data_IF_125447168150
#
_entry.id   IF_125447168150
#
_cell.length_a   1.000
_cell.length_b   1.000
_cell.length_c   1.000
_cell.angle_alpha   90.00
_cell.angle_beta   90.00
_cell.angle_gamma   90.00
#
_symmetry.space_group_name_H-M   'P 1'
#
loop_
_entity.id
_entity.type
_entity.pdbx_description
1 polymer ?
#
# COMPACT_ATOMS: atom_id res chain seq x y z
N UNK A 1 -10.48 10.47 -3.05
CA UNK A 1 -9.15 10.62 -2.96
C UNK A 1 -8.12 11.33 -3.82
N UNK A 2 -7.01 11.93 -3.19
CA UNK A 2 -5.98 12.89 -4.23
C UNK A 2 -4.71 12.16 -4.38
N UNK A 3 -3.94 11.89 -5.84
CA UNK A 3 -2.66 11.47 -5.30
C UNK A 3 -1.92 11.86 -4.14
N UNK A 4 -1.34 10.68 -3.53
CA UNK A 4 -0.21 10.77 -2.53
C UNK A 4 0.70 10.11 -2.03
N UNK A 5 1.30 10.14 -3.12
CA UNK A 5 2.78 9.46 -3.47
C UNK A 5 2.85 8.21 -3.30
N UNK A 6 4.12 7.98 -2.30
CA UNK A 6 5.06 7.17 -1.62
C UNK A 6 3.90 6.77 -0.69
N UNK A 7 3.72 4.92 -0.93
CA UNK A 7 3.16 4.36 0.07
C UNK A 7 3.90 3.17 0.56
N UNK A 8 4.24 3.07 2.11
CA UNK A 8 4.95 1.83 2.50
C UNK A 8 4.16 0.71 2.53
N UNK A 9 4.43 -0.10 2.40
CA UNK A 9 3.59 -1.56 3.04
C UNK A 9 4.79 -2.58 3.98
N UNK A 10 4.63 -2.31 5.19
CA UNK A 10 4.98 -2.99 5.52
C UNK A 10 4.76 -4.64 5.69
N UNK A 11 5.71 -5.45 5.53
CA UNK A 11 5.57 -6.92 6.07
C UNK A 11 7.19 -7.40 6.64
N UNK A 12 6.91 -7.73 8.11
CA UNK A 12 7.86 -8.44 8.38
C UNK A 12 8.99 -7.57 8.48
N UNK A 13 9.28 -6.23 8.62
CA UNK A 13 10.30 -5.67 8.65
C UNK A 13 11.33 -5.78 9.48
N UNK A 14 12.44 -5.78 8.85
CA UNK A 14 13.86 -5.94 10.31
C UNK A 14 14.21 -4.60 10.97
N UNK A 15 13.96 -3.98 11.00
CA UNK A 15 13.54 -2.89 12.23
C UNK A 15 12.58 -2.51 13.14
N UNK A 16 11.30 -3.72 13.15
CA UNK A 16 10.08 -3.95 13.85
C UNK A 16 9.26 -2.64 13.16
N UNK A 17 8.05 -3.26 12.56
CA UNK A 17 6.67 -1.70 12.82
C UNK A 17 6.63 -0.41 12.50
N UNK A 18 7.00 -0.42 14.46
CA UNK A 18 6.96 0.72 14.75
C UNK A 18 7.96 1.66 14.59
N UNK A 19 9.13 0.84 14.78
CA UNK A 19 10.47 2.07 13.94
C UNK A 19 9.96 2.37 12.64
N UNK A 20 9.55 1.56 11.81
CA UNK A 20 9.04 1.84 9.91
C UNK A 20 8.35 2.73 9.94
N UNK A 21 6.90 2.75 10.59
CA UNK A 21 6.00 3.97 11.03
C UNK A 21 6.76 4.83 11.38
N UNK A 22 7.40 5.07 12.69
CA UNK A 22 7.93 6.31 13.00
C UNK A 22 8.85 6.66 12.21
N UNK A 23 9.76 6.36 10.68
CA UNK A 23 10.33 6.84 10.17
C UNK A 23 9.97 7.24 8.69
N UNK A 24 8.78 6.56 8.75
CA UNK A 24 7.45 6.85 7.45
C UNK A 24 7.14 8.06 7.88
N UNK A 25 7.04 8.45 9.30
CA UNK A 25 5.99 9.56 9.73
C UNK A 25 6.70 11.07 9.57
N UNK A 26 7.74 10.43 9.94
CA UNK A 26 9.20 11.87 10.70
C UNK A 26 9.50 11.83 8.55
N UNK A 27 9.25 11.30 8.17
CA UNK A 27 9.78 11.72 6.54
C UNK A 27 8.12 12.27 5.67
N UNK A 28 7.38 12.33 6.18
CA UNK A 28 6.21 12.46 5.48
C UNK A 28 5.21 11.60 4.62
N UNK A 29 5.70 10.44 4.24
CA UNK A 29 4.74 9.31 4.20
C UNK A 29 3.32 9.59 4.48
N UNK A 30 2.86 9.58 3.53
CA UNK A 30 1.38 10.13 3.78
C UNK A 30 0.01 8.59 4.12
N UNK A 31 0.97 7.44 3.49
CA UNK A 31 -0.37 6.18 3.17
C UNK A 31 1.41 5.17 4.06
N UNK A 32 0.27 4.39 4.89
CA UNK A 32 1.31 3.05 5.51
C UNK A 32 0.61 2.24 6.11
N UNK A 33 0.68 0.72 5.45
CA UNK A 33 -0.01 -0.48 5.52
C UNK A 33 0.77 -1.13 6.09
N UNK A 34 -0.12 -1.94 7.28
CA UNK A 34 -0.11 -2.71 8.00
C UNK A 34 -0.01 -3.73 6.97
N UNK A 35 0.79 -5.16 7.18
CA UNK A 35 0.48 -5.70 6.41
C UNK A 35 1.27 -6.94 7.47
N UNK A 36 0.53 -8.02 8.30
CA UNK A 36 0.99 -9.18 9.00
C UNK A 36 -0.03 -10.09 8.37
N UNK A 37 0.65 -11.01 7.71
CA UNK A 37 0.50 -11.95 7.16
C UNK A 37 0.82 -13.30 8.28
N UNK A 38 -0.20 -14.01 8.25
CA UNK A 38 -0.80 -15.47 9.13
C UNK A 38 -0.71 -14.72 10.59
N UNK A 39 -0.44 -13.78 11.01
CA UNK A 39 -0.93 -13.33 12.56
C UNK A 39 -2.56 -13.23 13.05
N UNK A 40 -2.53 -13.41 13.93
CA UNK A 40 -3.64 -13.52 14.88
C UNK A 40 -4.30 -12.16 14.62
N UNK A 41 -5.71 -11.93 14.96
CA UNK A 41 -6.44 -10.75 14.67
C UNK A 41 -5.93 -9.60 15.82
N UNK A 42 -6.27 -10.82 17.20
CA UNK A 42 -5.49 -9.41 18.10
C UNK A 42 -4.22 -9.24 18.47
N UNK A 43 -3.64 -9.21 17.12
CA UNK A 43 -2.32 -9.07 17.49
C UNK A 43 -2.04 -7.99 16.27
N UNK A 44 -2.94 -8.35 14.89
CA UNK A 44 -3.01 -7.11 14.27
C UNK A 44 -3.67 -5.83 14.85
N UNK A 45 -4.70 -5.99 15.25
CA UNK A 45 -5.54 -5.07 16.15
C UNK A 45 -4.76 -4.14 16.90
N UNK A 46 -3.93 -5.01 18.13
CA UNK A 46 -2.66 -4.37 18.90
C UNK A 46 -1.51 -3.79 18.22
N UNK A 47 -1.27 -3.99 17.40
CA UNK A 47 -0.19 -3.66 16.33
C UNK A 47 -0.74 -2.35 15.67
N UNK A 48 -1.53 -1.94 15.10
CA UNK A 48 -2.21 -1.46 14.14
C UNK A 48 -2.83 -0.11 15.38
N UNK A 49 -2.70 -0.31 16.36
CA UNK A 49 -2.90 0.54 17.67
C UNK A 49 -1.82 1.61 17.79
N UNK A 50 -1.12 0.80 17.85
CA UNK A 50 -0.07 1.47 18.30
C UNK A 50 1.01 1.93 16.91
N UNK A 51 1.04 1.69 16.01
CA UNK A 51 0.80 3.09 15.01
C UNK A 51 0.32 3.84 14.62
N UNK A 52 -1.54 3.77 14.90
CA UNK A 52 -2.28 4.84 15.27
C UNK A 52 -1.71 5.95 15.74
N UNK A 53 -0.98 5.35 17.35
CA UNK A 53 -0.32 6.55 18.13
C UNK A 53 0.68 7.15 17.51
N UNK A 54 1.70 6.29 16.77
CA UNK A 54 2.69 6.96 16.36
C UNK A 54 2.28 7.98 14.93
N UNK A 55 1.38 7.51 14.23
CA UNK A 55 0.59 8.26 13.51
C UNK A 55 0.18 9.77 13.98
N UNK A 56 -0.08 9.57 14.58
CA UNK A 56 -1.50 10.97 15.75
C UNK A 56 -0.44 12.41 15.48
N UNK A 57 -1.45 13.06 14.67
CA UNK A 57 -1.17 14.63 14.39
C UNK A 57 -0.54 14.82 13.29
N UNK A 58 0.10 13.52 12.83
CA UNK A 58 0.46 13.84 11.36
C UNK A 58 -0.67 13.43 10.09
N UNK A 59 -0.01 13.57 8.85
CA UNK A 59 -1.12 13.34 7.79
C UNK A 59 -0.96 11.80 7.23
N UNK A 60 -0.23 11.23 8.08
CA UNK A 60 0.11 9.62 7.50
C UNK A 60 -1.36 8.94 7.93
N UNK A 61 -1.82 7.83 6.84
CA UNK A 61 -2.67 7.45 7.46
C UNK A 61 -2.60 6.06 7.25
N UNK A 62 -2.99 5.25 8.54
CA UNK A 62 -2.85 3.69 8.84
C UNK A 62 -3.40 2.48 7.78
N UNK A 63 -3.33 2.08 7.42
CA UNK A 63 -3.74 1.48 6.16
C UNK A 63 -3.78 -0.37 6.79
N UNK A 64 -4.68 -1.22 7.14
CA UNK A 64 -4.71 -2.71 7.38
C UNK A 64 -4.82 -3.40 6.54
N UNK A 65 -3.75 -4.21 6.21
CA UNK A 65 -4.03 -5.74 5.12
C UNK A 65 -5.13 -6.55 5.29
N UNK A 66 -5.78 -6.60 4.49
CA UNK A 66 -7.07 -7.80 4.27
C UNK A 66 -8.28 -8.32 5.22
N UNK A 67 -7.99 -7.69 6.36
CA UNK A 67 -8.99 -7.88 7.41
C UNK A 67 -9.63 -6.25 7.93
N UNK A 68 -11.03 -6.20 6.96
CA UNK A 68 -11.34 -4.94 7.75
C UNK A 68 -12.14 -5.03 8.97
N UNK A 69 -12.38 -6.36 9.78
CA UNK A 69 -12.92 -6.60 10.89
C UNK A 69 -11.83 -5.95 12.47
N UNK A 70 -10.51 -6.32 11.59
CA UNK A 70 -9.01 -5.35 12.35
C UNK A 70 -9.15 -4.11 12.00
N UNK A 71 -9.38 -3.51 11.16
CA UNK A 71 -8.85 -2.20 10.54
C UNK A 71 -10.03 -1.29 11.73
N UNK A 72 -11.57 -1.90 11.65
CA UNK A 72 -12.56 -1.34 12.10
C UNK A 72 -11.98 -1.33 13.85
N UNK A 73 -11.70 -2.55 14.11
CA UNK A 73 -11.08 -2.52 15.80
C UNK A 73 -10.41 -1.99 16.35
N UNK A 74 -9.16 -1.59 15.42
CA UNK A 74 -8.11 -0.67 15.95
C UNK A 74 -8.36 0.94 15.90
N UNK A 75 -9.44 1.03 14.89
CA UNK A 75 -9.68 2.81 14.45
C UNK A 75 -8.84 3.14 13.41
N UNK A 76 -7.94 2.12 12.67
CA UNK A 76 -7.48 3.11 11.56
C UNK A 76 -7.92 3.21 10.16
N UNK A 77 -7.31 4.26 9.77
CA UNK A 77 -7.86 4.85 8.88
C UNK A 77 -8.63 4.53 7.55
N UNK A 78 -7.85 3.22 7.20
CA UNK A 78 -8.66 2.50 6.19
C UNK A 78 -8.26 0.68 6.27
N UNK A 79 -8.65 -0.36 5.14
CA UNK A 79 -8.23 -1.39 4.60
C UNK A 79 -7.97 -1.13 3.41
N UNK A 80 -6.96 -2.51 3.23
CA UNK A 80 -6.72 -2.26 1.31
C UNK A 80 -7.29 -4.28 1.20
N UNK A 81 -7.67 -4.42 0.59
CA UNK A 81 -8.44 -5.78 0.09
C UNK A 81 -7.61 -6.67 -1.57
N UNK A 82 -7.84 -7.85 -1.48
CA UNK A 82 -6.95 -8.29 -2.31
C UNK A 82 -8.81 -8.73 -2.72
N UNK A 83 -8.93 -9.49 -4.14
CA UNK A 83 -9.71 -9.69 -5.17
C UNK A 83 -10.37 -11.12 -4.87
N UNK A 84 -10.04 -11.71 -3.90
CA UNK A 84 -10.40 -13.45 -3.33
C UNK A 84 -10.53 -12.44 -2.00
N UNK A 85 -10.67 -11.51 -0.88
CA UNK A 85 -10.77 -10.76 0.14
C UNK A 85 -12.62 -10.52 -0.05
N UNK A 86 -12.69 -10.08 1.09
CA UNK A 86 -14.34 -8.98 1.26
C UNK A 86 -14.37 -8.08 0.16
N UNK A 87 -15.76 -8.25 -0.43
CA UNK A 87 -15.56 -7.43 -1.51
C UNK A 87 -15.54 -5.86 -1.07
N UNK A 88 -15.20 -4.65 -1.75
CA UNK A 88 -15.50 -3.00 -1.20
C UNK A 88 -16.78 -2.59 -0.85
N UNK A 89 -17.74 -3.19 -1.63
CA UNK A 89 -18.96 -2.81 -1.36
C UNK A 89 -19.45 -3.72 0.16
N UNK A 90 -19.02 -4.63 0.23
CA UNK A 90 -19.64 -5.43 1.38
C UNK A 90 -18.58 -5.00 2.37
N UNK A 91 -17.46 -4.17 2.28
CA UNK A 91 -16.88 -3.24 3.71
C UNK A 91 -17.21 -2.47 3.63
N UNK A 92 -17.96 -1.42 3.13
CA UNK A 92 -18.71 -0.57 3.00
C UNK A 92 -19.90 -0.54 3.93
N UNK A 93 -20.83 -1.81 3.46
CA UNK A 93 -22.19 -1.92 4.51
C UNK A 93 -21.59 -2.06 5.66
N UNK A 94 -20.87 -3.06 6.01
CA UNK A 94 -20.25 -3.73 7.18
C UNK A 94 -19.64 -2.68 8.30
N UNK A 95 -19.03 -2.16 7.71
CA UNK A 95 -17.73 -1.38 8.16
C UNK A 95 -18.18 0.10 7.98
N UNK A 96 -18.62 0.93 8.30
CA UNK A 96 -19.21 1.95 7.31
C UNK A 96 -18.14 3.33 8.22
N UNK A 97 -17.66 2.78 9.06
CA UNK A 97 -16.64 3.82 10.08
C UNK A 97 -15.36 4.03 9.29
N UNK A 98 -15.05 2.64 8.14
CA UNK A 98 -13.76 2.87 7.62
C UNK A 98 -13.49 3.78 6.58
N UNK A 99 -12.73 4.74 6.57
CA UNK A 99 -12.95 5.81 5.70
C UNK A 99 -12.20 5.75 4.41
N UNK A 100 -11.17 5.00 4.47
CA UNK A 100 -10.54 4.19 3.52
C UNK A 100 -10.12 2.82 3.18
N UNK A 101 -10.58 2.45 1.71
CA UNK A 101 -10.80 1.17 0.82
C UNK A 101 -10.29 1.22 -0.18
N UNK A 102 -9.00 0.22 -0.15
CA UNK A 102 -7.87 -0.31 -1.52
C UNK A 102 -8.31 -1.62 -1.80
N UNK A 103 -7.71 -1.64 -3.34
CA UNK A 103 -8.46 -2.44 -3.68
C UNK A 103 -6.61 -3.16 -4.70
N UNK A 104 -6.67 -4.13 -4.63
CA UNK A 104 -5.61 -4.84 -5.79
C UNK A 104 -6.30 -5.42 -7.02
N UNK A 105 -5.19 -4.90 -7.97
CA UNK A 105 -6.05 -5.34 -9.48
C UNK A 105 -4.36 -5.82 -9.98
N UNK A 106 -4.43 -6.60 -10.69
CA UNK A 106 -3.62 -7.74 -11.13
C UNK A 106 -3.66 -8.13 -12.68
N UNK A 107 -4.79 -7.20 -13.51
CA UNK A 107 -4.59 -6.96 -15.00
C UNK A 107 -5.72 -5.94 -15.37
N UNK A 108 -5.94 -5.71 -16.58
CA UNK A 108 -6.36 -4.61 -17.36
C UNK A 108 -8.50 -4.89 -16.54
N UNK A 109 -8.84 -6.28 -16.82
CA UNK A 109 -10.05 -5.99 -16.65
C UNK A 109 -10.30 -5.93 -15.19
N UNK A 110 -9.73 -6.64 -14.39
CA UNK A 110 -10.14 -6.00 -12.72
C UNK A 110 -9.84 -4.51 -12.76
N UNK A 111 -9.03 -3.27 -12.85
CA UNK A 111 -8.71 -2.54 -13.24
C UNK A 111 -9.60 -1.55 -13.78
N UNK A 112 -10.31 -1.52 -14.61
CA UNK A 112 -11.62 -1.51 -15.52
C UNK A 112 -12.75 -1.83 -14.46
N UNK A 113 -12.96 -2.87 -14.19
CA UNK A 113 -14.13 -3.48 -13.32
C UNK A 113 -14.17 -3.01 -11.81
N UNK A 114 -12.80 -2.27 -11.03
CA UNK A 114 -13.03 -1.28 -9.98
C UNK A 114 -13.73 -0.41 -10.12
N UNK A 115 -13.87 0.34 -11.08
CA UNK A 115 -15.22 1.60 -11.09
C UNK A 115 -16.37 1.33 -11.09
N UNK A 116 -16.87 -0.37 -10.80
CA UNK A 116 -18.44 -0.16 -10.20
C UNK A 116 -18.62 -0.44 -8.92
N UNK A 117 -17.11 -0.94 -8.42
CA UNK A 117 -17.19 -1.15 -6.47
C UNK A 117 -16.89 0.47 -5.93
N UNK A 118 -15.85 1.10 -6.78
CA UNK A 118 -15.44 2.46 -6.16
C UNK A 118 -14.51 2.11 -4.98
N UNK A 119 -13.20 1.57 -5.44
CA UNK A 119 -12.57 1.88 -4.07
C UNK A 119 -11.63 2.99 -3.92
N UNK A 120 -11.18 3.85 -2.71
CA UNK A 120 -10.49 4.74 -3.06
C UNK A 120 -9.24 5.13 -3.53
N UNK A 121 -8.26 3.77 -3.72
CA UNK A 121 -7.33 3.44 -4.82
C UNK A 121 -7.07 2.09 -5.25
N UNK A 122 -6.39 1.89 -6.19
CA UNK A 122 -6.41 0.68 -6.77
C UNK A 122 -4.66 0.21 -6.30
N UNK A 123 -4.40 -0.89 -5.96
CA UNK A 123 -3.00 -1.04 -6.19
C UNK A 123 -2.90 -2.07 -7.67
N UNK A 124 -1.82 -1.51 -8.36
CA UNK A 124 -1.73 -1.88 -9.80
C UNK A 124 -0.09 -2.86 -9.56
N UNK A 125 -0.48 -4.16 -9.84
CA UNK A 125 0.65 -4.83 -9.84
C UNK A 125 0.74 -6.66 -9.89
N UNK A 126 1.84 -7.43 -9.70
CA UNK A 126 3.42 -6.68 -9.39
C UNK A 126 3.87 -6.08 -10.87
N UNK A 127 4.22 -4.84 -10.55
CA UNK A 127 4.83 -4.57 -11.98
C UNK A 127 6.05 -5.50 -12.18
N UNK A 128 7.16 -5.92 -11.21
CA UNK A 128 8.17 -6.34 -11.58
C UNK A 128 8.09 -7.91 -10.52
N UNK A 129 8.90 -8.67 -10.99
CA UNK A 129 8.82 -9.91 -10.16
C UNK A 129 9.11 -9.45 -8.51
N UNK A 130 8.37 -10.36 -7.64
CA UNK A 130 8.70 -10.00 -6.50
C UNK A 130 8.23 -11.31 -5.37
N UNK A 131 8.62 -11.52 -4.48
CA UNK A 131 8.61 -12.94 -3.36
C UNK A 131 8.21 -12.44 -2.72
N UNK A 132 7.76 -11.37 -2.37
CA UNK A 132 6.69 -11.17 -1.20
C UNK A 132 5.46 -11.90 -1.04
N UNK A 133 4.47 -12.20 -1.63
CA UNK A 133 3.54 -12.73 -1.61
C UNK A 133 4.08 -14.93 -1.58
N UNK A 134 3.76 -15.42 -1.01
CA UNK A 134 3.54 -17.23 -0.82
C UNK A 134 3.58 -17.60 -2.50
N UNK A 135 2.13 -17.16 -3.60
CA UNK A 135 2.20 -17.15 -4.34
C UNK A 135 2.27 -16.21 -5.42
N UNK A 136 2.97 -15.61 -6.35
CA UNK A 136 3.20 -14.47 -6.98
C UNK A 136 2.46 -14.58 -7.98
N UNK A 137 1.59 -13.32 -8.47
CA UNK A 137 1.08 -13.16 -9.61
C UNK A 137 2.44 -12.88 -10.33
N UNK A 138 1.75 -13.30 -12.10
CA UNK A 138 3.16 -12.93 -12.87
C UNK A 138 3.18 -11.75 -13.04
N UNK A 139 4.29 -10.87 -13.03
CA UNK A 139 4.49 -9.80 -13.06
C UNK A 139 4.01 -8.87 -14.96
N UNK A 140 3.75 -7.87 -14.32
CA UNK A 140 3.23 -7.14 -15.61
C UNK A 140 4.24 -6.54 -16.45
N UNK A 141 5.29 -6.20 -15.97
CA UNK A 141 6.21 -4.86 -16.65
C UNK A 141 5.64 -3.92 -16.59
N UNK A 142 6.41 -2.36 -16.70
CA UNK A 142 6.04 -1.37 -16.26
C UNK A 142 4.93 -0.80 -17.98
N UNK A 143 5.12 -1.37 -18.77
CA UNK A 143 4.37 -1.39 -20.28
C UNK A 143 2.69 -1.31 -19.54
N UNK A 144 2.30 -2.74 -19.39
CA UNK A 144 0.91 -3.14 -19.11
C UNK A 144 0.18 -2.22 -17.53
N UNK A 145 1.62 -1.93 -16.47
CA UNK A 145 1.18 -1.47 -15.79
C UNK A 145 0.93 0.28 -16.11
N UNK A 146 1.55 1.02 -16.41
CA UNK A 146 1.00 2.19 -17.38
C UNK A 146 -0.38 1.94 -18.15
N UNK A 147 -0.52 0.96 -18.68
CA UNK A 147 -1.83 0.88 -19.66
C UNK A 147 -3.50 1.06 -18.32
N UNK A 148 -2.92 -0.08 -17.21
CA UNK A 148 -4.20 -0.32 -16.40
C UNK A 148 -4.03 0.90 -15.10
N UNK A 149 -2.86 1.94 -15.30
CA UNK A 149 -2.94 3.47 -13.90
C UNK A 149 -3.88 4.04 -15.25
N UNK A 150 -3.52 4.39 -16.40
CA UNK A 150 -4.40 5.30 -17.48
C UNK A 150 -5.78 4.70 -17.49
N UNK A 151 -6.14 3.59 -16.99
CA UNK A 151 -7.80 3.14 -17.07
C UNK A 151 -8.53 3.15 -16.13
N UNK A 152 -7.69 3.86 -14.73
CA UNK A 152 -8.35 3.87 -13.49
C UNK A 152 -8.77 4.69 -13.08
N UNK A 153 -10.44 5.15 -12.46
CA UNK A 153 -11.20 6.09 -12.60
C UNK A 153 -10.95 6.36 -10.93
N UNK A 154 -9.74 6.08 -10.24
CA UNK A 154 -9.48 6.46 -8.89
C UNK A 154 -7.94 6.55 -8.96
N UNK A 155 -6.79 7.04 -7.36
CA UNK A 155 -5.91 6.59 -7.52
C UNK A 155 -5.30 5.37 -7.62
N UNK A 156 -4.18 5.37 -9.13
CA UNK A 156 -3.69 4.29 -9.15
C UNK A 156 -2.34 4.03 -8.50
N UNK A 157 -2.04 2.79 -7.63
CA UNK A 157 -0.42 2.84 -6.95
C UNK A 157 0.09 1.56 -7.64
N UNK A 158 1.30 2.05 -8.10
CA UNK A 158 2.28 0.95 -8.44
C UNK A 158 2.91 0.31 -7.70
N UNK A 159 3.32 -1.44 -7.50
CA UNK A 159 3.39 -2.17 -6.54
C UNK A 159 3.88 -3.31 -7.11
N UNK A 160 5.15 -3.60 -6.68
CA UNK A 160 5.69 -4.93 -6.60
C UNK A 160 7.02 -5.28 -7.36
N UNK A 161 7.91 -5.56 -6.75
CA UNK A 161 9.76 -5.47 -7.15
C UNK A 161 9.81 -4.04 -7.69
N UNK A 162 9.02 -3.13 -6.59
CA UNK A 162 9.81 -1.33 -7.10
C UNK A 162 10.92 -1.21 -5.79
N UNK A 163 12.38 -0.30 -5.94
CA UNK A 163 13.12 0.00 -5.79
C UNK A 163 13.91 1.57 -6.29
N UNK A 164 14.55 1.47 -5.53
CA UNK A 164 15.52 3.13 -6.08
C UNK A 164 16.15 2.47 -7.16
N UNK A 165 16.46 1.65 -8.01
CA UNK A 165 16.96 1.24 -9.17
C UNK A 165 15.87 1.36 -10.45
N UNK A 166 14.45 1.17 -9.84
CA UNK A 166 13.55 0.39 -10.99
C UNK A 166 12.28 1.50 -10.81
N UNK A 167 12.64 2.47 -9.86
CA UNK A 167 11.55 3.31 -9.67
C UNK A 167 11.48 4.57 -10.77
N UNK A 168 12.28 5.04 -11.48
CA UNK A 168 12.34 5.56 -12.00
C UNK A 168 11.74 5.75 -13.38
N UNK A 169 12.00 3.81 -13.76
CA UNK A 169 11.02 3.42 -15.02
C UNK A 169 9.25 3.61 -14.68
N UNK A 170 9.07 3.47 -13.80
CA UNK A 170 7.52 3.13 -13.04
C UNK A 170 6.79 5.10 -12.88
N UNK A 171 7.91 5.83 -12.33
CA UNK A 171 7.11 7.09 -12.41
C UNK A 171 7.41 7.62 -13.98
N UNK A 172 8.13 7.38 -15.01
CA UNK A 172 8.36 7.81 -16.25
C UNK A 172 6.87 7.27 -16.91
N UNK A 173 6.67 6.69 -16.95
CA UNK A 173 5.25 5.63 -17.25
C UNK A 173 4.15 5.96 -16.52
N UNK A 174 4.12 6.89 -16.02
CA UNK A 174 2.90 8.18 -15.31
C UNK A 174 2.29 7.48 -13.90
N UNK A 175 3.11 6.46 -13.66
CA UNK A 175 2.40 6.39 -11.73
C UNK A 175 2.81 7.69 -11.00
N UNK A 176 1.89 7.86 -10.03
CA UNK A 176 2.01 9.01 -9.34
C UNK A 176 1.81 8.65 -7.90
N UNK A 177 1.44 7.59 -7.71
CA UNK A 177 1.43 7.02 -6.12
C UNK A 177 1.99 5.51 -6.63
N UNK A 178 2.97 5.24 -5.97
CA UNK A 178 3.51 4.24 -5.90
C UNK A 178 4.16 3.12 -4.54
N UNK A 179 4.45 2.02 -4.29
CA UNK A 179 4.20 1.56 -3.12
C UNK A 179 5.77 0.65 -3.14
N UNK A 180 6.31 0.72 -2.07
CA UNK A 180 7.47 -0.69 -1.99
C UNK A 180 7.01 -1.15 -0.55
N UNK A 181 7.76 -2.78 -0.35
CA UNK A 181 8.15 -3.27 0.71
C UNK A 181 9.04 -3.58 0.77
N UNK A 182 10.01 -4.50 0.12
CA UNK A 182 11.55 -4.76 0.79
C UNK A 182 12.31 -3.54 0.90
N UNK A 183 12.76 -2.71 -0.15
CA UNK A 183 13.38 -1.67 0.20
C UNK A 183 13.34 -0.63 1.28
N UNK A 184 12.29 -0.94 1.92
CA UNK A 184 12.35 -0.42 2.78
C UNK A 184 12.60 -1.44 4.42
N UNK A 185 11.54 -2.38 3.85
CA UNK A 185 11.15 -3.50 5.33
C UNK A 185 12.66 -4.29 5.61
N UNK A 186 12.95 -4.45 4.46
CA UNK A 186 14.47 -4.90 4.38
C UNK A 186 16.27 -4.20 5.24
N UNK A 187 15.55 -2.95 5.03
CA UNK A 187 16.39 -1.75 5.55
C UNK A 187 17.16 -2.00 6.94
N UNK A 188 18.38 -1.61 7.57
CA UNK A 188 18.72 -1.34 8.59
C UNK A 188 18.26 -0.23 9.20
N UNK A 189 18.28 1.12 8.38
CA UNK A 189 18.00 2.16 8.61
C UNK A 189 16.48 2.71 8.02
N UNK A 190 15.47 2.59 8.14
CA UNK A 190 14.23 2.65 7.60
C UNK A 190 14.44 4.01 7.25
N UNK A 191 14.57 5.06 7.65
CA UNK A 191 14.20 6.38 7.80
C UNK A 191 15.55 6.70 6.55
N UNK A 192 16.36 6.34 6.59
CA UNK A 192 17.75 6.47 5.14
C UNK A 192 16.90 5.79 3.98
N UNK A 193 16.58 4.62 4.03
CA UNK A 193 15.98 4.14 3.02
C UNK A 193 14.86 4.70 2.40
N UNK A 194 13.30 5.55 3.21
CA UNK A 194 12.73 5.72 2.46
C UNK A 194 13.45 7.82 1.92
N UNK A 195 14.27 7.88 2.75
CA UNK A 195 14.96 8.91 1.98
C UNK A 195 15.56 9.40 0.54
N UNK A 196 16.18 8.05 0.92
CA UNK A 196 16.66 7.64 -0.64
C UNK A 196 16.10 7.32 -1.52
N UNK A 197 14.63 6.76 -1.55
CA UNK A 197 13.58 6.72 -2.44
C UNK A 197 12.69 8.15 -3.11
N UNK A 198 12.43 8.87 -1.99
CA UNK A 198 12.11 9.73 -2.24
C UNK A 198 12.94 11.38 -3.13
N UNK A 199 14.49 11.22 -2.70
CA UNK A 199 15.20 11.48 -3.45
C UNK A 199 15.22 11.12 -5.22
N UNK A 200 15.28 9.79 -5.28
CA UNK A 200 14.73 9.62 -6.68
C UNK A 200 13.68 10.01 -7.36
N UNK A 201 12.57 10.05 -6.73
CA UNK A 201 10.91 10.49 -6.60
C UNK A 201 11.35 12.44 -7.51
N UNK A 202 11.75 13.03 -6.34
CA UNK A 202 12.08 14.23 -6.71
C UNK A 202 13.24 14.61 -8.45
N UNK A 203 14.23 13.82 -8.33
CA UNK A 203 14.89 13.71 -9.90
C UNK A 203 14.31 13.46 -11.05
N UNK A 204 12.69 13.22 -10.99
CA UNK A 204 12.25 12.84 -12.15
C UNK A 204 11.45 13.86 -12.58
#
# INVERSE_FOLDING_TARGET
MTDFGFYLVMTDPAAGYERCCEAAVKAGVRMVQLRMKDAPRGEVVATARRLMDIARGSQTKIIVNDDPAAAAESGADGVHVGQDDMQVTEVRERFPQIGIVGLSTHNLAQAAASAAVRPDYIGVGPVYATPTKKIPDPALGVAKAAEMIRAATCPAVAIGGIDASTLPAVLRAGARNWAVVRAVCGAADPYKAIMDLLAVEKAQ
#
